data_IF_297173910087
#
_entry.id   IF_297173910087
#
_cell.length_a   1.000
_cell.length_b   1.000
_cell.length_c   1.000
_cell.angle_alpha   90.00
_cell.angle_beta   90.00
_cell.angle_gamma   90.00
#
_symmetry.space_group_name_H-M   'P 1'
#
loop_
_entity.id
_entity.type
_entity.pdbx_description
1 polymer ?
#
# COMPACT_ATOMS: atom_id res chain seq x y z
N UNK A 1 13.49 -8.62 -8.48
CA UNK A 1 12.79 -7.55 -8.19
C UNK A 1 11.37 -8.03 -7.65
N UNK A 2 11.12 -7.24 -6.28
CA UNK A 2 9.92 -7.58 -5.23
C UNK A 2 8.86 -6.87 -6.40
N UNK A 3 7.63 -7.35 -6.77
CA UNK A 3 6.67 -6.60 -6.87
C UNK A 3 6.00 -5.43 -5.95
N UNK A 4 5.71 -4.24 -6.39
CA UNK A 4 5.18 -3.89 -5.68
C UNK A 4 3.69 -3.27 -5.67
N UNK A 5 3.08 -2.84 -4.28
CA UNK A 5 1.88 -3.19 -4.46
C UNK A 5 1.42 -2.18 -3.45
N UNK A 6 0.35 -1.46 -4.47
CA UNK A 6 -0.34 0.40 -4.00
C UNK A 6 -1.77 0.30 -3.16
N UNK A 7 -2.10 0.19 -1.96
CA UNK A 7 -3.71 0.39 -2.10
C UNK A 7 -3.95 1.57 -1.47
N UNK A 8 -4.90 1.63 -2.03
CA UNK A 8 -5.64 3.39 -1.20
C UNK A 8 -7.11 2.57 -0.62
N UNK A 9 -7.18 3.09 0.85
CA UNK A 9 -8.24 2.59 0.99
C UNK A 9 -8.25 3.88 2.51
N UNK A 10 -9.48 4.62 2.99
CA UNK A 10 -9.85 5.14 3.95
C UNK A 10 -10.05 4.49 5.16
N UNK A 11 -9.93 3.56 5.56
CA UNK A 11 -10.13 2.46 6.14
C UNK A 11 -8.83 2.60 7.39
N UNK A 12 -8.26 2.78 8.16
CA UNK A 12 -7.01 2.51 8.47
C UNK A 12 -6.47 0.87 8.87
N UNK A 13 -7.56 0.05 9.52
CA UNK A 13 -7.49 -1.03 9.91
C UNK A 13 -7.47 -1.59 8.49
N UNK A 14 -7.64 -1.61 7.77
CA UNK A 14 -7.59 -2.38 6.20
C UNK A 14 -6.48 -2.05 5.66
N UNK A 15 -5.67 -1.09 6.11
CA UNK A 15 -4.32 -0.52 5.19
C UNK A 15 -3.45 -1.35 5.68
N UNK A 16 -3.79 -1.55 7.41
CA UNK A 16 -3.08 -2.05 8.51
C UNK A 16 -2.89 -3.41 8.11
N UNK A 17 -3.88 -4.13 7.87
CA UNK A 17 -3.97 -5.43 7.56
C UNK A 17 -4.17 -5.88 6.57
N UNK A 18 -4.02 -5.54 5.40
CA UNK A 18 -3.39 -5.74 4.13
C UNK A 18 -1.79 -5.44 3.67
N UNK A 19 -1.29 -4.38 4.04
CA UNK A 19 0.32 -4.30 4.30
C UNK A 19 0.86 -5.72 5.03
N UNK A 20 0.13 -5.59 6.29
CA UNK A 20 1.03 -7.17 6.93
C UNK A 20 0.97 -8.44 6.04
N UNK A 21 -0.38 -7.77 5.49
CA UNK A 21 -0.33 -9.59 4.64
C UNK A 21 -0.05 -9.85 3.71
N UNK A 22 0.23 -8.79 3.07
CA UNK A 22 1.22 -9.02 1.50
C UNK A 22 2.47 -8.54 1.86
N UNK A 23 2.92 -7.88 2.90
CA UNK A 23 4.23 -7.60 3.34
C UNK A 23 5.07 -9.35 3.98
N UNK A 24 4.50 -10.11 3.75
CA UNK A 24 4.62 -11.52 4.68
C UNK A 24 4.81 -12.37 3.45
N UNK A 25 3.78 -11.97 2.56
CA UNK A 25 4.15 -12.95 1.20
C UNK A 25 5.22 -12.62 0.22
N UNK A 26 5.96 -11.43 0.72
CA UNK A 26 7.37 -10.67 0.61
C UNK A 26 7.15 -9.39 -1.08
N UNK A 27 5.77 -8.97 -0.83
CA UNK A 27 5.56 -7.85 -1.75
C UNK A 27 6.34 -6.60 -0.94
N UNK A 28 6.60 -5.73 -2.15
CA UNK A 28 6.54 -4.31 -1.86
C UNK A 28 5.40 -3.61 -1.39
N UNK A 29 5.27 -2.82 -0.60
CA UNK A 29 3.80 -2.48 -0.20
C UNK A 29 3.43 -0.81 0.47
N UNK A 30 2.98 -0.20 -0.66
CA UNK A 30 2.55 1.38 -0.23
C UNK A 30 1.37 1.40 0.18
N UNK A 31 1.23 1.94 1.35
CA UNK A 31 -0.34 2.22 1.71
C UNK A 31 -0.70 3.64 1.65
N UNK A 32 -1.87 4.04 0.92
CA UNK A 32 -2.55 5.49 1.58
C UNK A 32 -3.85 5.52 1.68
N UNK A 33 -4.03 6.74 2.12
CA UNK A 33 -5.65 7.13 2.94
C UNK A 33 -6.24 8.47 1.91
N UNK A 34 -5.20 8.84 1.32
CA UNK A 34 -5.98 9.72 0.47
C UNK A 34 -5.58 10.08 -1.38
N UNK A 35 -6.30 9.97 -2.21
CA UNK A 35 -5.86 9.65 -3.27
C UNK A 35 -5.16 10.42 -4.37
N UNK A 36 -4.81 11.33 -3.48
CA UNK A 36 -3.98 13.06 -4.17
C UNK A 36 -2.56 12.71 -3.69
N UNK A 37 -2.18 11.44 -2.38
CA UNK A 37 -0.61 11.11 -2.28
C UNK A 37 -0.25 10.26 -2.80
N UNK A 38 -0.95 9.36 -3.98
CA UNK A 38 -0.21 8.57 -4.86
C UNK A 38 0.59 9.30 -5.72
N UNK A 39 0.32 10.69 -5.88
CA UNK A 39 1.16 11.33 -7.26
C UNK A 39 2.34 11.52 -7.22
N UNK A 40 2.95 11.33 -5.59
CA UNK A 40 4.37 11.33 -5.20
C UNK A 40 5.41 9.95 -5.77
N UNK A 41 4.71 8.92 -5.77
CA UNK A 41 5.32 7.28 -6.08
C UNK A 41 5.37 6.92 -6.84
N UNK A 42 4.66 7.88 -8.21
CA UNK A 42 4.68 6.99 -9.44
C UNK A 42 5.54 7.80 -10.62
N UNK A 43 6.68 8.73 -10.32
CA UNK A 43 7.02 9.66 -10.96
C UNK A 43 8.67 9.02 -10.89
#
# INVERSE_FOLDING_TARGET
>A
MATTVYILDDEPNILATLEGCLRDEGFEVVTQSNPLAIEEDLE
#
